data_IF_609064884581
#
_entry.id   IF_609064884581
#
_cell.length_a   1.000
_cell.length_b   1.000
_cell.length_c   1.000
_cell.angle_alpha   90.00
_cell.angle_beta   90.00
_cell.angle_gamma   90.00
#
_symmetry.space_group_name_H-M   'P 1'
#
loop_
_entity.id
_entity.type
_entity.pdbx_description
1 polymer ?
#
# COMPACT_ATOMS: atom_id res chain seq x y z
N UNK A 1 -34.08 12.79 -2.87
CA UNK A 1 -33.41 12.09 -3.93
C UNK A 1 -31.70 11.94 -3.51
N UNK A 2 -31.35 10.67 -3.33
CA UNK A 2 -30.12 9.99 -2.86
C UNK A 2 -29.41 10.04 -4.00
N UNK A 3 -28.08 11.13 -4.54
CA UNK A 3 -27.29 10.61 -5.53
C UNK A 3 -26.77 9.14 -5.51
N UNK A 4 -26.70 8.26 -6.24
CA UNK A 4 -26.16 6.85 -6.27
C UNK A 4 -24.61 7.09 -6.06
N UNK A 5 -24.53 8.34 -6.62
CA UNK A 5 -22.65 8.56 -6.82
C UNK A 5 -21.97 8.99 -6.32
N UNK A 6 -22.81 9.83 -4.82
CA UNK A 6 -21.97 10.73 -3.43
C UNK A 6 -22.48 9.64 -2.48
N UNK A 7 -22.85 8.43 -2.65
CA UNK A 7 -22.55 6.85 -1.37
C UNK A 7 -21.76 6.30 -2.43
N UNK A 8 -21.87 5.91 -3.27
CA UNK A 8 -19.94 5.17 -4.07
C UNK A 8 -19.04 6.19 -3.62
N UNK A 9 -18.59 7.25 -3.69
CA UNK A 9 -17.60 8.26 -3.33
C UNK A 9 -17.19 7.97 -1.69
N UNK A 10 -18.04 8.47 -1.28
CA UNK A 10 -18.02 8.16 0.38
C UNK A 10 -17.81 7.13 0.51
N UNK A 11 -18.05 5.65 0.22
CA UNK A 11 -17.62 4.11 0.56
C UNK A 11 -16.43 4.05 0.31
N UNK A 12 -15.73 4.81 -1.04
CA UNK A 12 -14.68 4.41 -1.52
C UNK A 12 -13.78 5.06 -0.62
N UNK A 13 -13.87 6.57 0.21
CA UNK A 13 -12.99 7.10 0.81
C UNK A 13 -12.75 6.66 1.64
N UNK A 14 -14.00 6.10 2.66
CA UNK A 14 -14.11 5.29 3.62
C UNK A 14 -13.39 4.38 3.78
N UNK A 15 -13.05 3.12 2.40
CA UNK A 15 -12.13 2.13 2.20
C UNK A 15 -11.04 2.75 1.83
N UNK A 16 -10.33 3.43 1.46
CA UNK A 16 -8.96 3.85 1.71
C UNK A 16 -8.76 4.78 3.10
N UNK A 17 -9.82 5.24 4.02
CA UNK A 17 -9.20 5.74 5.26
C UNK A 17 -8.74 4.85 5.99
N UNK A 18 -9.95 3.49 6.25
CA UNK A 18 -9.84 2.10 6.70
C UNK A 18 -8.03 1.67 6.05
N UNK A 19 -7.99 1.14 4.80
CA UNK A 19 -6.75 0.47 4.47
C UNK A 19 -5.79 1.53 5.28
N UNK A 20 -5.60 2.89 5.12
CA UNK A 20 -4.38 3.36 5.48
C UNK A 20 -4.12 3.80 6.55
N UNK A 21 -5.48 3.58 7.71
CA UNK A 21 -5.64 3.50 8.95
C UNK A 21 -4.31 2.52 9.41
N UNK A 22 -4.16 1.21 8.99
CA UNK A 22 -3.16 0.02 9.52
C UNK A 22 -1.89 0.46 8.93
N UNK A 23 -1.42 1.05 8.30
CA UNK A 23 -0.35 1.95 7.95
C UNK A 23 0.15 3.09 9.22
N UNK A 24 -0.79 3.70 9.23
CA UNK A 24 -0.45 5.46 10.14
C UNK A 24 -0.27 4.74 11.68
N UNK A 25 -1.13 3.20 11.93
CA UNK A 25 -1.06 2.79 13.03
C UNK A 25 0.35 2.03 13.22
N UNK A 26 1.20 1.85 12.08
CA UNK A 26 2.12 0.97 12.25
C UNK A 26 3.82 2.17 12.64
N UNK A 27 3.26 3.44 12.58
CA UNK A 27 3.96 4.58 12.45
C UNK A 27 4.63 4.52 14.25
N UNK A 28 3.89 5.32 15.07
CA UNK A 28 4.18 5.84 16.91
C UNK A 28 4.79 4.90 17.25
N UNK A 29 5.39 3.32 17.27
CA UNK A 29 6.39 2.72 17.41
C UNK A 29 7.82 3.20 16.72
N UNK A 30 7.69 3.32 15.40
CA UNK A 30 8.68 3.51 14.51
C UNK A 30 9.73 4.98 15.12
N UNK A 31 9.09 5.65 15.60
CA UNK A 31 9.53 6.76 16.28
C UNK A 31 9.98 7.00 17.82
N UNK A 32 9.13 6.24 18.60
CA UNK A 32 9.38 5.89 19.91
C UNK A 32 10.36 4.82 20.10
N UNK A 33 10.05 4.14 19.61
CA UNK A 33 11.71 3.07 19.60
C UNK A 33 12.04 2.69 18.52
N UNK A 34 13.02 4.24 17.56
CA UNK A 34 13.44 4.08 16.40
C UNK A 34 14.94 3.00 16.64
N UNK A 35 15.67 3.54 17.83
CA UNK A 35 16.98 2.63 17.93
C UNK A 35 16.28 0.98 17.92
N UNK A 36 15.63 0.42 18.49
CA UNK A 36 15.54 -0.78 18.91
C UNK A 36 14.43 -1.22 17.42
N UNK A 37 14.39 -0.57 16.67
CA UNK A 37 13.38 -0.97 15.68
C UNK A 37 14.54 -1.21 14.41
N UNK A 38 15.54 -0.48 14.56
CA UNK A 38 16.47 -0.44 13.58
C UNK A 38 17.38 -1.97 13.90
N UNK A 39 17.31 -2.00 15.59
CA UNK A 39 17.89 -3.26 15.99
C UNK A 39 17.33 -4.54 15.81
N UNK A 40 16.34 -4.47 15.27
CA UNK A 40 14.77 -5.25 14.76
C UNK A 40 15.17 -5.93 13.17
N UNK A 41 15.57 -4.85 12.35
CA UNK A 41 15.82 -4.91 11.17
C UNK A 41 17.39 -5.52 11.30
N UNK A 42 18.14 -5.06 11.70
CA UNK A 42 19.91 -6.07 11.88
C UNK A 42 19.67 -7.01 12.10
N UNK A 43 18.94 -7.41 12.63
CA UNK A 43 18.54 -9.04 13.39
C UNK A 43 17.86 -9.59 12.25
N UNK A 44 17.64 -9.41 11.88
CA UNK A 44 17.04 -9.95 10.17
C UNK A 44 17.82 -10.32 9.41
N UNK A 45 19.40 -10.10 9.50
CA UNK A 45 20.23 -10.19 8.86
C UNK A 45 20.61 -8.67 7.91
N UNK A 46 20.10 -7.83 7.79
CA UNK A 46 20.35 -6.39 7.17
C UNK A 46 21.60 -5.89 7.95
N UNK A 47 22.38 -5.45 6.79
CA UNK A 47 24.12 -4.39 7.48
C UNK A 47 23.23 -3.20 8.25
N UNK A 48 23.99 -3.25 9.54
CA UNK A 48 23.46 -2.33 10.25
C UNK A 48 23.46 -0.62 9.42
N UNK A 49 24.21 -0.40 8.50
CA UNK A 49 24.12 1.12 7.72
C UNK A 49 23.22 0.96 6.87
N UNK A 50 22.69 0.26 6.36
CA UNK A 50 21.73 0.08 5.89
C UNK A 50 19.65 -0.18 7.48
N UNK A 51 19.76 -0.33 8.08
CA UNK A 51 19.08 -0.84 8.90
C UNK A 51 18.21 0.22 9.39
N UNK A 52 19.06 1.38 9.51
CA UNK A 52 18.67 2.79 9.93
C UNK A 52 17.76 3.80 8.31
N UNK A 53 18.63 3.27 7.18
CA UNK A 53 17.88 4.18 5.87
C UNK A 53 16.42 3.61 5.93
N UNK A 54 16.88 2.07 6.19
CA UNK A 54 15.03 1.39 5.34
C UNK A 54 14.24 1.62 6.83
N UNK A 55 14.33 2.04 7.87
CA UNK A 55 13.60 2.57 8.99
C UNK A 55 13.13 3.77 8.45
N UNK A 56 14.04 4.59 8.26
CA UNK A 56 13.88 6.17 7.97
C UNK A 56 12.77 6.02 6.25
N UNK A 57 13.11 5.65 5.52
CA UNK A 57 12.58 5.27 4.13
C UNK A 57 10.96 4.66 4.57
N UNK A 58 10.86 3.54 5.55
CA UNK A 58 9.86 2.90 5.26
C UNK A 58 8.82 4.21 6.41
N UNK A 59 9.25 5.05 7.41
CA UNK A 59 8.81 6.34 8.12
C UNK A 59 7.83 7.19 6.95
N UNK A 60 8.98 7.54 5.95
CA UNK A 60 8.63 8.48 4.99
C UNK A 60 7.79 7.92 4.11
N UNK A 61 7.66 6.46 3.78
CA UNK A 61 7.01 5.88 2.47
C UNK A 61 5.41 5.77 3.33
N UNK A 62 4.95 4.89 4.63
CA UNK A 62 3.96 4.93 5.71
C UNK A 62 3.23 6.62 5.51
N UNK A 63 3.88 7.42 5.71
CA UNK A 63 3.23 8.39 5.67
C UNK A 63 2.90 9.33 4.63
N UNK A 64 3.61 9.22 3.34
CA UNK A 64 3.35 9.83 2.31
C UNK A 64 2.35 8.72 1.59
N UNK A 65 2.56 7.71 1.21
CA UNK A 65 1.96 6.22 0.71
C UNK A 65 0.22 6.72 1.75
N UNK A 66 0.26 6.73 2.76
CA UNK A 66 -1.25 6.99 3.53
C UNK A 66 -1.68 7.94 2.92
N UNK A 67 -0.88 9.37 3.24
CA UNK A 67 -1.91 10.74 2.79
C UNK A 67 -2.19 10.84 1.31
N UNK A 68 -1.27 10.63 0.54
CA UNK A 68 -1.67 10.10 -0.88
C UNK A 68 -2.40 9.22 -1.59
N UNK A 69 -3.36 8.04 -0.70
CA UNK A 69 -4.21 6.73 -0.73
C UNK A 69 -5.57 7.51 -0.64
N UNK A 70 -5.51 8.55 0.52
CA UNK A 70 -6.75 9.06 1.31
C UNK A 70 -6.92 10.50 0.38
N UNK A 71 -5.81 11.36 0.28
CA UNK A 71 -6.16 12.47 -0.40
C UNK A 71 -6.41 13.30 -1.72
N UNK A 72 -4.69 11.94 -2.08
CA UNK A 72 -4.01 12.55 -3.26
C UNK A 72 -5.47 12.02 -4.82
N UNK A 73 -4.75 12.55 -5.53
CA UNK A 73 -5.64 12.50 -7.10
C UNK A 73 -5.30 11.68 -7.60
N UNK A 74 -4.14 10.70 -7.51
CA UNK A 74 -3.60 9.71 -7.65
C UNK A 74 -3.27 8.82 -6.81
N UNK A 75 -4.24 7.86 -6.62
CA UNK A 75 -4.56 6.71 -5.37
C UNK A 75 -3.68 5.57 -6.09
N UNK A 76 -3.32 5.43 -6.88
CA UNK A 76 -2.16 4.28 -7.55
C UNK A 76 -0.48 4.78 -6.75
N UNK A 77 -0.42 5.84 -7.07
CA UNK A 77 1.02 6.38 -6.51
C UNK A 77 0.88 6.13 -4.92
N UNK A 78 -0.31 6.52 -4.19
CA UNK A 78 -0.47 6.02 -2.79
C UNK A 78 -0.37 4.73 -2.33
N UNK A 79 -1.25 3.87 -2.95
CA UNK A 79 -1.43 2.59 -2.72
C UNK A 79 0.07 1.63 -3.17
N UNK A 80 0.64 1.88 -4.08
CA UNK A 80 2.03 1.49 -4.87
C UNK A 80 2.99 1.72 -4.08
N UNK A 81 3.44 2.93 -3.05
CA UNK A 81 4.37 2.92 -2.33
C UNK A 81 3.78 2.22 -1.19
N UNK A 82 2.96 2.17 -0.39
CA UNK A 82 2.51 1.15 0.53
C UNK A 82 2.73 -0.24 0.43
N UNK A 83 2.69 -0.90 -1.02
CA UNK A 83 3.04 -1.44 -1.22
C UNK A 83 4.27 -2.15 -1.32
N UNK A 84 4.93 -0.99 -2.05
CA UNK A 84 6.94 -1.43 -2.15
C UNK A 84 7.20 -1.59 -0.69
N UNK A 85 6.35 -0.78 0.55
CA UNK A 85 7.22 -1.19 1.84
C UNK A 85 5.88 -2.39 2.31
N UNK A 86 5.31 -2.50 1.96
CA UNK A 86 4.23 -3.78 2.95
C UNK A 86 5.19 -4.98 2.16
N UNK A 87 5.30 -5.40 1.24
CA UNK A 87 6.17 -6.73 0.90
C UNK A 87 7.45 -7.20 1.04
N UNK A 88 8.46 -6.05 0.86
CA UNK A 88 9.31 -6.64 1.78
C UNK A 88 9.22 -6.70 2.98
N UNK A 89 8.68 -5.98 4.06
CA UNK A 89 8.53 -5.95 5.69
C UNK A 89 7.68 -7.46 5.57
N UNK A 90 6.86 -7.88 5.31
CA UNK A 90 5.98 -9.20 4.78
C UNK A 90 7.55 -10.20 4.86
N UNK A 91 8.38 -10.45 3.61
CA UNK A 91 9.11 -11.27 3.76
C UNK A 91 10.23 -11.80 4.73
N UNK A 92 11.01 -10.41 5.03
CA UNK A 92 11.93 -9.89 6.07
C UNK A 92 10.91 -10.75 7.44
N UNK A 93 9.78 -10.16 8.07
CA UNK A 93 9.44 -10.21 9.36
C UNK A 93 9.31 -11.81 9.67
N UNK A 94 7.98 -11.93 8.75
CA UNK A 94 6.92 -12.59 8.71
C UNK A 94 6.68 -14.00 8.17
N UNK A 95 7.87 -14.55 7.48
CA UNK A 95 7.92 -15.23 6.56
C UNK A 95 8.86 -16.77 7.24
N UNK A 96 9.86 -16.46 8.05
CA UNK A 96 10.48 -17.49 9.08
C UNK A 96 10.46 -17.29 10.38
N UNK A 97 9.26 -18.13 10.97
CA UNK A 97 8.71 -18.62 11.22
C UNK A 97 7.27 -17.55 10.41
N UNK A 98 6.18 -18.40 9.58
CA UNK A 98 4.89 -17.83 9.21
C UNK A 98 4.49 -17.88 11.00
N UNK A 99 4.13 -15.92 10.94
CA UNK A 99 3.06 -15.76 12.22
C UNK A 99 1.75 -15.45 11.58
N UNK A 100 0.64 -14.56 12.34
CA UNK A 100 -0.06 -14.32 12.20
C UNK A 100 -0.39 -12.94 11.76
N UNK A 101 0.77 -12.32 11.46
CA UNK A 101 0.85 -10.57 10.40
C UNK A 101 0.87 -11.10 9.21
N UNK A 102 1.66 -12.07 8.65
CA UNK A 102 1.73 -12.90 7.19
C UNK A 102 0.39 -12.43 6.67
N UNK A 103 -0.57 -13.20 7.01
CA UNK A 103 -1.80 -13.38 6.69
C UNK A 103 -2.48 -12.03 6.87
N UNK A 104 -1.97 -11.25 8.02
CA UNK A 104 -3.03 -9.68 7.71
C UNK A 104 -2.23 -8.98 6.49
N UNK A 105 -0.97 -8.98 6.33
CA UNK A 105 0.02 -8.10 5.38
C UNK A 105 -0.66 -9.03 3.78
N UNK A 106 -0.54 -9.95 3.65
CA UNK A 106 -1.57 -10.58 2.53
C UNK A 106 -2.40 -10.34 2.05
N UNK A 107 -3.25 -9.79 3.01
CA UNK A 107 -4.89 -9.45 2.94
C UNK A 107 -4.83 -7.28 2.66
N UNK A 108 -3.63 -7.24 3.06
CA UNK A 108 -3.49 -5.81 2.94
C UNK A 108 -2.84 -5.61 1.66
N UNK A 109 -2.02 -6.36 1.13
CA UNK A 109 -1.33 -6.52 -0.09
C UNK A 109 -2.52 -6.55 -1.12
N UNK A 110 -3.15 -7.79 -0.94
CA UNK A 110 -4.30 -7.57 -2.32
C UNK A 110 -5.27 -6.28 -2.25
N UNK A 111 -5.80 -5.68 -0.73
CA UNK A 111 -6.49 -4.89 -1.07
C UNK A 111 -5.65 -3.64 -1.46
N UNK A 112 -3.98 -3.48 -1.45
CA UNK A 112 -3.28 -2.03 -2.28
C UNK A 112 -3.16 -2.82 -3.66
N UNK A 113 -3.23 -3.61 -3.96
CA UNK A 113 -3.30 -4.04 -5.76
C UNK A 113 -4.51 -3.75 -6.16
N UNK A 114 -5.83 -4.28 -5.17
CA UNK A 114 -7.01 -4.09 -5.57
C UNK A 114 -7.29 -2.13 -6.22
N UNK A 115 -6.54 -1.41 -5.27
CA UNK A 115 -6.47 0.02 -4.96
C UNK A 115 -5.75 1.18 -6.06
N UNK A 116 -4.39 -0.10 -6.57
CA UNK A 116 -4.04 0.65 -7.83
C UNK A 116 -4.70 -0.01 -8.84
N UNK A 117 -5.49 -0.91 -9.32
CA UNK A 117 -6.37 -1.00 -10.37
C UNK A 117 -7.21 0.38 -10.58
N UNK A 118 -7.67 1.16 -9.34
CA UNK A 118 -8.59 2.50 -9.59
C UNK A 118 -7.31 3.60 -9.38
N UNK A 119 -7.59 4.41 -10.61
CA UNK A 119 -6.94 5.45 -11.01
C UNK A 119 -7.09 6.55 -10.15
N UNK A 120 -8.50 6.98 -9.40
CA UNK A 120 -9.03 8.00 -8.95
C UNK A 120 -10.05 7.51 -7.66
N UNK A 121 -10.16 8.59 -6.89
CA UNK A 121 -11.19 8.46 -5.88
C UNK A 121 -13.00 7.72 -6.91
N UNK A 122 -13.01 6.92 -5.99
CA UNK A 122 -14.28 6.14 -6.89
C UNK A 122 -14.22 5.77 -8.13
N UNK A 123 -13.32 5.53 -8.65
CA UNK A 123 -13.33 4.97 -10.51
C UNK A 123 -13.10 3.82 -10.62
N UNK A 124 -14.14 3.07 -11.40
CA UNK A 124 -14.69 1.93 -11.55
C UNK A 124 -12.94 0.98 -11.78
N UNK A 125 -12.89 -0.49 -12.32
CA UNK A 125 -12.13 -0.75 -12.81
C UNK A 125 -11.74 -0.09 -14.02
N UNK A 126 -10.62 0.74 -14.70
CA UNK A 126 -10.17 0.59 -15.78
C UNK A 126 -9.26 -0.26 -16.62
N UNK A 127 -10.14 -0.82 -17.84
CA UNK A 127 -9.56 -1.99 -18.38
C UNK A 127 -9.58 -1.13 -19.98
N UNK A 128 -9.68 0.61 -19.97
CA UNK A 128 -9.36 1.19 -21.48
C UNK A 128 -8.36 0.78 -22.12
N UNK A 129 -7.14 0.51 -21.50
CA UNK A 129 -5.94 -0.17 -21.70
C UNK A 129 -5.68 -1.74 -22.73
N UNK A 130 -6.27 -2.18 -21.82
CA UNK A 130 -6.52 -4.02 -21.87
C UNK A 130 -7.65 -3.50 -23.28
N UNK A 131 -8.43 -2.90 -23.60
CA UNK A 131 -9.46 -3.11 -24.47
C UNK A 131 -9.13 -2.76 -25.78
N UNK A 132 -8.07 -1.40 -25.55
CA UNK A 132 -7.28 -0.87 -26.99
C UNK A 132 -6.11 -1.67 -27.43
N UNK A 133 -5.51 -2.39 -26.68
CA UNK A 133 -4.62 -3.46 -27.47
C UNK A 133 -4.99 -4.61 -27.50
N UNK A 134 -6.52 -4.90 -27.59
CA UNK A 134 -7.10 -6.06 -28.26
C UNK A 134 -7.54 -5.43 -29.33
N UNK A 135 -7.99 -4.61 -29.22
CA UNK A 135 -8.74 -4.24 -30.66
C UNK A 135 -7.33 -3.39 -31.65
N UNK A 136 -6.37 -3.25 -31.09
CA UNK A 136 -4.97 -3.20 -32.78
C UNK A 136 -4.41 -4.37 -32.91
N UNK A 137 -4.71 -5.49 -31.96
CA UNK A 137 -3.98 -6.69 -32.58
C UNK A 137 -5.24 -7.27 -33.31
N UNK A 138 -6.47 -7.15 -33.11
CA UNK A 138 -7.50 -7.81 -34.28
C UNK A 138 -7.49 -7.10 -35.80
N UNK A 139 -7.07 -5.86 -35.65
CA UNK A 139 -6.87 -5.10 -36.59
C UNK A 139 -5.31 -5.72 -37.60
N UNK A 140 -4.52 -6.20 -36.54
CA UNK A 140 -2.97 -6.71 -37.25
C UNK A 140 -3.76 -8.27 -38.05
N UNK A 141 -4.48 -8.78 -37.96
CA UNK A 141 -5.12 -10.36 -38.33
C UNK A 141 -5.80 -9.44 -39.39
#
# INVERSE_FOLDING_TARGET
MFHPLALSKALDFLGRLCLAAVFVNALPGKFSNFSATAASITAKGVAEPLAGALLVAAIVILIAGSLLLVFGTNTRLGASLLLVFLVPTTLIFHTFPIDASFFMNLALIGALILAITRSTGAAVPNFRDVRVRDGMRALRR
#
